data_IF_811805365680
#
_entry.id   IF_811805365680
#
_cell.length_a   1.000
_cell.length_b   1.000
_cell.length_c   1.000
_cell.angle_alpha   90.00
_cell.angle_beta   90.00
_cell.angle_gamma   90.00
#
_symmetry.space_group_name_H-M   'P 1'
#
loop_
_entity.id
_entity.type
_entity.pdbx_description
1 polymer ?
#
# COMPACT_ATOMS: atom_id res chain seq x y z
N UNK A 1 8.71 17.56 2.76
CA UNK A 1 8.83 16.28 3.84
C UNK A 1 9.97 15.57 2.93
N UNK A 2 10.57 14.92 3.97
CA UNK A 2 11.46 14.09 3.59
C UNK A 2 10.88 12.64 3.20
N UNK A 3 11.29 12.11 2.55
CA UNK A 3 10.62 10.61 2.47
C UNK A 3 10.72 9.67 3.75
N UNK A 4 11.44 9.96 4.46
CA UNK A 4 11.22 8.76 6.19
C UNK A 4 9.98 9.33 6.69
N UNK A 5 9.66 10.94 6.79
CA UNK A 5 8.80 11.44 7.35
C UNK A 5 7.23 11.12 6.49
N UNK A 6 7.42 10.88 5.13
CA UNK A 6 6.41 10.52 4.06
C UNK A 6 5.56 9.16 5.00
N UNK A 7 6.99 8.61 4.78
CA UNK A 7 7.05 6.97 4.80
C UNK A 7 5.92 6.31 6.88
N UNK A 8 6.64 7.02 7.65
CA UNK A 8 6.14 7.15 8.63
C UNK A 8 4.84 7.43 8.76
N UNK A 9 3.95 8.62 7.92
CA UNK A 9 3.03 9.05 7.72
C UNK A 9 1.60 7.83 7.29
N UNK A 10 1.83 7.54 6.24
CA UNK A 10 1.83 6.75 5.57
C UNK A 10 1.48 5.01 6.37
N UNK A 11 2.80 4.63 7.21
CA UNK A 11 2.48 3.47 8.26
C UNK A 11 1.27 3.82 9.12
N UNK A 12 2.05 4.80 9.86
CA UNK A 12 0.59 5.19 11.48
C UNK A 12 -0.49 5.37 10.75
N UNK A 13 -0.75 5.60 9.39
CA UNK A 13 -2.46 5.74 9.36
C UNK A 13 -3.00 4.77 8.58
N UNK A 14 -2.13 3.78 8.18
CA UNK A 14 -2.46 2.63 7.66
C UNK A 14 -3.24 1.57 8.88
N UNK A 15 -1.64 1.58 9.83
CA UNK A 15 -1.69 0.76 11.17
C UNK A 15 -2.68 1.43 11.90
N UNK A 16 -3.43 2.40 11.76
CA UNK A 16 -4.26 3.36 13.34
C UNK A 16 -5.82 3.04 12.31
N UNK A 17 -6.25 2.53 11.04
CA UNK A 17 -6.90 1.94 10.42
C UNK A 17 -7.11 0.29 10.52
N UNK A 18 -6.08 -0.19 10.78
CA UNK A 18 -5.80 -2.03 10.42
C UNK A 18 -5.31 -1.84 11.24
N UNK A 19 -4.85 -2.31 12.36
CA UNK A 19 -3.87 -2.90 13.23
C UNK A 19 -3.69 -4.03 13.14
N UNK A 20 -2.24 -4.25 12.76
CA UNK A 20 -1.28 -5.61 12.50
C UNK A 20 -1.19 -5.64 11.23
N UNK A 21 -1.53 -4.53 10.37
CA UNK A 21 -1.18 -4.85 8.81
C UNK A 21 0.32 -4.20 8.50
N UNK A 22 0.91 -5.04 7.31
CA UNK A 22 1.88 -4.60 6.58
C UNK A 22 1.70 -3.45 5.63
N UNK A 23 2.52 -2.51 5.55
CA UNK A 23 2.59 -1.39 4.21
C UNK A 23 4.23 -1.42 3.43
N UNK A 24 3.62 -2.09 2.02
CA UNK A 24 5.15 -1.98 0.91
C UNK A 24 4.75 -0.87 0.37
N UNK A 25 5.77 0.08 -0.01
CA UNK A 25 5.58 0.43 -1.48
C UNK A 25 6.10 0.14 -2.52
N UNK A 26 5.42 0.25 -3.50
CA UNK A 26 6.00 -0.21 -4.90
C UNK A 26 5.83 1.13 -5.95
N UNK A 27 6.01 0.22 -7.60
CA UNK A 27 6.19 1.06 -8.15
C UNK A 27 7.41 2.27 -8.38
N UNK A 28 7.35 3.26 -9.28
CA UNK A 28 8.18 4.22 -9.27
C UNK A 28 9.14 5.02 -8.22
N UNK A 29 8.18 5.14 -7.57
CA UNK A 29 9.20 5.83 -6.43
C UNK A 29 9.62 4.49 -5.80
N UNK A 30 9.22 3.42 -5.61
CA UNK A 30 10.47 2.79 -4.57
C UNK A 30 11.44 2.34 -5.80
N UNK A 31 10.91 2.50 -6.77
CA UNK A 31 12.80 2.43 -7.80
C UNK A 31 13.48 3.36 -7.74
N UNK A 32 13.17 4.45 -7.24
CA UNK A 32 13.86 5.65 -7.61
C UNK A 32 13.64 6.40 -9.09
N UNK A 33 12.78 6.15 -9.57
CA UNK A 33 12.06 6.59 -10.72
C UNK A 33 11.00 7.56 -10.95
N UNK A 34 10.40 8.64 -9.66
CA UNK A 34 9.47 9.00 -9.49
C UNK A 34 9.74 10.66 -9.57
N UNK A 35 8.72 11.54 -10.42
CA UNK A 35 8.67 12.63 -10.22
C UNK A 35 7.97 13.38 -9.16
N UNK A 36 7.97 14.40 -9.44
CA UNK A 36 7.14 15.33 -8.19
C UNK A 36 5.39 15.15 -8.45
N UNK A 37 5.39 14.63 -9.67
CA UNK A 37 3.71 14.01 -9.92
C UNK A 37 3.57 13.09 -9.71
N UNK A 38 4.56 11.50 -10.06
CA UNK A 38 3.83 10.31 -9.33
C UNK A 38 3.35 10.18 -8.24
N UNK A 39 2.88 9.32 -8.42
CA UNK A 39 1.45 8.82 -6.89
C UNK A 39 1.93 7.70 -6.60
N UNK A 40 1.83 7.35 -5.03
CA UNK A 40 2.74 6.48 -4.17
C UNK A 40 1.96 5.14 -4.60
N UNK A 41 2.27 4.32 -4.71
CA UNK A 41 1.76 2.92 -5.18
C UNK A 41 1.79 1.91 -4.20
N UNK A 42 1.13 1.73 -3.13
CA UNK A 42 1.17 0.79 -1.83
C UNK A 42 0.16 -0.70 -1.79
N UNK A 43 0.79 -1.79 -1.34
CA UNK A 43 0.26 -2.57 -0.71
C UNK A 43 0.36 -2.94 0.46
N UNK A 44 -0.90 -3.12 1.31
CA UNK A 44 -1.65 -2.69 2.29
C UNK A 44 -1.61 -4.56 2.29
N UNK A 45 -1.20 -5.03 3.23
CA UNK A 45 -1.33 -6.46 3.77
C UNK A 45 -1.95 -6.83 4.90
N UNK A 46 -2.78 -7.37 5.21
CA UNK A 46 -3.82 -7.47 6.47
C UNK A 46 -3.43 -9.15 6.83
N UNK A 47 -3.70 -9.34 8.33
CA UNK A 47 -3.42 -10.51 8.77
C UNK A 47 -5.08 -11.21 8.15
N UNK A 48 -6.21 -10.25 8.08
CA UNK A 48 -7.61 -11.50 7.75
C UNK A 48 -8.06 -10.95 6.41
N UNK A 49 -8.84 -11.74 5.68
CA UNK A 49 -9.54 -11.72 4.54
C UNK A 49 -10.41 -10.90 4.22
N UNK A 50 -10.55 -10.07 3.53
CA UNK A 50 -11.88 -8.88 3.41
C UNK A 50 -12.66 -9.69 2.29
N UNK A 51 -13.66 -9.43 2.67
CA UNK A 51 -14.41 -9.32 1.08
C UNK A 51 -14.88 -7.60 0.27
N UNK A 52 -14.75 -8.28 -1.04
CA UNK A 52 -14.57 -6.94 -2.04
C UNK A 52 -15.25 -6.02 -1.15
N UNK A 53 -16.66 -6.06 -0.66
CA UNK A 53 -17.41 -4.77 -0.22
C UNK A 53 -16.18 -4.05 0.93
N UNK A 54 -16.07 -5.12 1.88
CA UNK A 54 -14.90 -4.84 2.93
C UNK A 54 -13.95 -3.88 2.33
N UNK A 55 -12.76 -4.56 1.08
CA UNK A 55 -12.03 -4.25 0.67
C UNK A 55 -11.91 -2.54 -0.01
N UNK A 56 -13.35 -1.86 -0.31
CA UNK A 56 -13.70 -0.96 -1.01
C UNK A 56 -13.88 -0.10 0.30
N UNK A 57 -14.32 -0.55 1.26
CA UNK A 57 -14.86 0.33 2.45
C UNK A 57 -13.66 1.03 3.18
N UNK A 58 -12.87 -0.11 3.42
CA UNK A 58 -11.23 0.36 4.18
C UNK A 58 -10.56 0.95 2.96
N UNK A 59 -10.26 0.47 1.73
CA UNK A 59 -9.94 1.75 0.49
C UNK A 59 -9.70 2.37 0.30
N UNK A 60 -11.20 3.21 0.31
CA UNK A 60 -11.54 4.23 0.59
C UNK A 60 -11.41 5.15 1.92
N UNK A 61 -11.49 4.26 2.99
CA UNK A 61 -10.93 5.57 4.09
C UNK A 61 -9.57 5.97 4.29
N UNK A 62 -8.71 4.66 4.00
CA UNK A 62 -7.25 4.80 4.01
C UNK A 62 -6.57 5.56 2.97
N UNK A 63 -7.20 5.67 1.78
CA UNK A 63 -7.08 6.39 0.94
C UNK A 63 -7.47 7.78 0.84
N UNK A 64 -9.07 8.64 1.55
CA UNK A 64 -8.70 9.72 2.36
C UNK A 64 -7.64 10.25 3.46
N UNK A 65 -7.53 9.64 4.41
CA UNK A 65 -6.04 9.61 5.17
C UNK A 65 -5.14 9.82 4.84
N UNK A 66 -4.79 9.56 4.11
CA UNK A 66 -3.67 9.28 3.67
C UNK A 66 -3.10 10.29 2.41
N UNK A 67 -4.43 10.96 1.79
CA UNK A 67 -4.07 12.47 1.08
C UNK A 67 -4.14 13.35 2.07
N UNK A 68 -5.01 13.14 2.83
CA UNK A 68 -4.93 14.05 3.70
C UNK A 68 -3.68 14.57 4.61
N UNK A 69 -3.01 13.41 5.26
CA UNK A 69 -1.58 13.48 5.84
C UNK A 69 -0.46 13.85 4.97
N UNK A 70 -0.10 13.40 3.45
CA UNK A 70 0.90 13.56 3.10
C UNK A 70 0.72 14.58 1.60
N UNK A 71 -0.63 14.52 1.19
CA UNK A 71 -1.23 15.60 0.15
C UNK A 71 -0.76 15.35 -1.41
N UNK A 72 -0.44 14.29 -1.75
CA UNK A 72 0.16 13.42 -2.77
C UNK A 72 -0.72 11.63 -2.81
N UNK A 73 -1.29 12.07 -4.25
CA UNK A 73 -2.01 10.78 -4.70
C UNK A 73 -1.43 9.49 -4.43
N UNK A 74 -2.04 8.62 -3.62
CA UNK A 74 -1.78 7.23 -3.64
C UNK A 74 -3.00 6.79 -4.32
N UNK A 75 -2.28 5.38 -4.75
CA UNK A 75 -3.31 3.59 -5.80
C UNK A 75 -2.97 3.11 -4.54
N UNK A 76 -3.54 2.51 -4.30
CA UNK A 76 -4.04 1.54 -3.06
C UNK A 76 -4.56 0.30 -3.48
N UNK A 77 -4.02 -0.80 -2.82
CA UNK A 77 -4.23 -2.39 -2.73
C UNK A 77 -3.88 -2.66 -1.87
N UNK A 78 -5.13 -3.37 -1.33
CA UNK A 78 -5.30 -4.22 0.15
C UNK A 78 -5.53 -5.73 -0.32
N UNK A 79 -4.64 -7.01 0.30
CA UNK A 79 -4.85 -8.02 0.06
C UNK A 79 -4.36 -8.67 1.69
N UNK A 80 -4.94 -10.10 1.84
CA UNK A 80 -4.83 -10.75 3.26
C UNK A 80 -3.41 -11.08 2.87
N UNK A 81 -2.84 -11.59 4.12
CA UNK A 81 -1.15 -12.55 4.13
C UNK A 81 -1.71 -13.90 3.04
N UNK A 82 -2.90 -14.86 3.27
CA UNK A 82 -3.67 -15.70 2.56
C UNK A 82 -3.46 -15.25 0.86
N UNK A 83 -3.96 -14.33 0.76
CA UNK A 83 -4.37 -13.64 -1.10
C UNK A 83 -2.61 -13.21 -1.51
N UNK A 84 -1.68 -12.68 -0.91
CA UNK A 84 -0.62 -12.64 -0.74
C UNK A 84 0.30 -14.31 -1.59
N UNK A 85 0.04 -15.03 -0.92
CA UNK A 85 0.50 -16.23 -0.89
C UNK A 85 -0.10 -16.87 -2.09
N UNK A 86 -1.69 -16.96 -2.47
CA UNK A 86 -1.58 -16.98 -4.13
C UNK A 86 -1.45 -16.22 -5.36
N UNK A 87 -1.57 -14.97 -4.75
CA UNK A 87 -1.23 -13.93 -5.89
C UNK A 87 -0.17 -13.68 -6.25
N UNK A 88 0.71 -14.02 -5.67
CA UNK A 88 2.74 -14.03 -5.89
C UNK A 88 3.30 -14.87 -7.13
N UNK A 89 2.49 -15.89 -6.91
CA UNK A 89 2.66 -17.55 -7.73
C UNK A 89 2.38 -16.86 -8.75
N UNK A 90 1.17 -15.96 -9.23
CA UNK A 90 0.63 -16.06 -10.91
C UNK A 90 1.86 -15.07 -11.43
N UNK A 91 2.38 -15.43 -12.41
CA UNK A 91 3.15 -14.77 -13.34
C UNK A 91 2.35 -13.37 -13.88
N UNK A 92 3.34 -12.40 -14.01
CA UNK A 92 2.62 -11.22 -14.33
C UNK A 92 1.61 -10.21 -13.34
N UNK A 93 1.46 -10.67 -12.61
CA UNK A 93 0.24 -10.63 -11.58
C UNK A 93 0.79 -9.39 -10.81
N UNK A 94 0.10 -7.83 -10.37
CA UNK A 94 0.72 -6.56 -9.83
C UNK A 94 1.37 -7.35 -8.51
N UNK A 95 0.80 -7.83 -7.68
CA UNK A 95 1.13 -8.49 -6.64
C UNK A 95 2.66 -9.19 -6.06
N UNK A 96 2.76 -9.68 -7.35
CA UNK A 96 4.05 -10.43 -7.75
C UNK A 96 5.20 -9.49 -7.63
N UNK A 97 5.08 -8.46 -8.67
CA UNK A 97 6.20 -6.93 -8.43
C UNK A 97 5.88 -6.60 -7.56
N UNK A 98 5.02 -6.06 -6.99
CA UNK A 98 5.06 -5.84 -5.97
C UNK A 98 5.89 -6.10 -4.58
N UNK A 99 5.73 -7.67 -4.16
CA UNK A 99 6.17 -8.34 -3.14
C UNK A 99 7.89 -8.50 -3.57
N UNK A 100 7.90 -7.84 -4.82
CA UNK A 100 9.62 -8.36 -5.44
C UNK A 100 10.24 -7.37 -5.46
N UNK A 101 9.89 -5.67 -5.28
CA UNK A 101 10.49 -4.47 -5.76
C UNK A 101 10.07 -3.94 -4.49
N UNK A 102 9.49 -4.84 -3.47
CA UNK A 102 8.66 -3.42 -2.64
C UNK A 102 9.65 -3.27 -1.17
N UNK A 103 9.28 -1.46 -0.95
CA UNK A 103 10.03 -1.43 0.00
C UNK A 103 9.28 -1.45 1.57
N UNK A 104 9.70 -2.41 2.53
CA UNK A 104 8.12 -2.05 3.75
C UNK A 104 8.55 -0.45 4.36
N UNK A 105 7.47 0.00 4.49
CA UNK A 105 7.57 1.32 5.25
C UNK A 105 7.11 0.64 6.98
#
# INVERSE_FOLDING_TARGET
MSDSVIYKKIRETVQSNLPGSRVLLFGSRARGEEDRFSDYDLLVITPQTFTSSEKIYWSTRIDRALIDAIKIPVDLLINSEEEIRQKQELPGHIIRTAIREGIIL
#
